data_IF_482028160706
#
_entry.id   IF_482028160706
#
_cell.length_a   1.000
_cell.length_b   1.000
_cell.length_c   1.000
_cell.angle_alpha   90.00
_cell.angle_beta   90.00
_cell.angle_gamma   90.00
#
_symmetry.space_group_name_H-M   'P 1'
#
loop_
_entity.id
_entity.type
_entity.pdbx_description
1 polymer ?
#
# COMPACT_ATOMS: atom_id res chain seq x y z
N UNK A 1 6.86 16.60 -7.97
CA UNK A 1 5.29 16.69 -8.93
C UNK A 1 5.17 15.24 -8.94
N UNK A 2 4.18 14.91 -8.15
CA UNK A 2 3.91 13.29 -8.59
C UNK A 2 2.76 13.33 -10.21
N UNK A 3 4.11 12.34 -10.87
CA UNK A 3 2.51 12.09 -12.55
C UNK A 3 1.99 10.81 -11.98
N UNK A 4 0.83 10.83 -13.10
CA UNK A 4 -0.50 9.87 -13.04
C UNK A 4 0.77 8.42 -13.15
N UNK A 5 1.60 8.25 -12.96
CA UNK A 5 2.72 7.28 -13.17
C UNK A 5 3.44 6.68 -11.72
N UNK A 6 3.23 7.95 -10.53
CA UNK A 6 3.74 7.23 -9.60
C UNK A 6 2.99 6.25 -9.12
N UNK A 7 3.44 5.68 -8.20
CA UNK A 7 2.53 4.37 -7.44
C UNK A 7 2.04 5.28 -6.47
N UNK A 8 0.96 4.58 -6.30
CA UNK A 8 -0.24 5.11 -5.56
C UNK A 8 -0.16 4.62 -4.36
N UNK A 9 0.71 3.55 -3.80
CA UNK A 9 1.06 2.68 -2.53
C UNK A 9 2.16 2.44 -2.56
N UNK A 10 3.42 2.77 -1.62
CA UNK A 10 4.51 2.44 -1.16
C UNK A 10 4.67 1.43 -0.41
N UNK A 11 5.28 0.01 -0.68
CA UNK A 11 5.45 -1.28 0.25
C UNK A 11 6.44 -1.23 0.83
N UNK A 12 6.47 -1.22 2.01
CA UNK A 12 8.14 -1.72 2.74
C UNK A 12 7.63 -2.96 3.49
N UNK A 13 8.42 -4.02 3.29
CA UNK A 13 8.57 -5.45 3.89
C UNK A 13 9.53 -5.57 4.58
N UNK A 14 9.41 -6.21 6.22
CA UNK A 14 9.90 -5.99 7.24
C UNK A 14 10.64 -7.49 7.16
N UNK A 15 11.85 -8.15 7.04
CA UNK A 15 12.31 -9.57 7.89
C UNK A 15 11.39 -10.41 9.25
N UNK A 16 11.17 -9.73 9.61
CA UNK A 16 10.18 -9.92 10.93
C UNK A 16 8.77 -9.92 10.56
N UNK A 17 8.51 -9.83 9.37
CA UNK A 17 7.14 -10.28 9.22
C UNK A 17 6.29 -8.70 8.96
N UNK A 18 7.00 -8.28 9.03
CA UNK A 18 6.07 -6.11 9.12
C UNK A 18 5.94 -5.74 7.89
N UNK A 19 4.37 -5.57 6.84
CA UNK A 19 4.55 -5.26 5.83
C UNK A 19 4.18 -3.41 6.33
N UNK A 20 4.09 -2.65 5.44
CA UNK A 20 4.02 -1.36 5.80
C UNK A 20 3.37 -0.79 4.25
N UNK A 21 2.54 -0.35 4.26
CA UNK A 21 1.32 0.31 2.85
C UNK A 21 1.69 1.79 3.18
N UNK A 22 2.16 2.60 2.81
CA UNK A 22 2.25 4.28 2.41
C UNK A 22 1.22 4.63 1.68
N UNK A 23 0.41 5.16 1.75
CA UNK A 23 -0.49 5.97 0.86
C UNK A 23 0.24 7.19 0.22
N UNK A 24 0.31 7.43 -0.98
CA UNK A 24 1.28 7.82 -1.61
C UNK A 24 0.66 9.06 -2.73
N UNK A 25 -0.14 9.55 -2.07
CA UNK A 25 -0.67 11.02 -2.75
C UNK A 25 -1.14 11.90 -1.86
N UNK A 26 -0.20 12.75 -1.66
CA UNK A 26 0.06 13.79 -0.48
C UNK A 26 -0.82 15.14 -0.95
N UNK A 27 -0.78 15.41 -2.17
CA UNK A 27 -1.55 16.21 -3.16
C UNK A 27 -3.36 16.59 -3.17
N UNK A 28 -3.30 14.93 -2.42
CA UNK A 28 -5.19 15.01 -2.46
C UNK A 28 -5.17 14.35 -0.94
N UNK A 29 -4.26 14.74 0.03
CA UNK A 29 -4.41 14.38 1.47
C UNK A 29 -5.04 12.80 1.73
N UNK A 30 -4.23 12.25 0.66
CA UNK A 30 -4.22 10.64 0.66
C UNK A 30 -5.98 9.95 0.69
N UNK A 31 -6.69 10.84 -0.30
CA UNK A 31 -8.07 10.47 -0.80
C UNK A 31 -8.38 9.25 -1.06
N UNK A 32 -9.05 7.94 -0.72
CA UNK A 32 -9.34 6.91 -0.87
C UNK A 32 -9.99 7.18 -2.79
N UNK A 33 -9.57 7.39 -3.62
CA UNK A 33 -9.94 7.49 -5.18
C UNK A 33 -10.33 6.00 -5.68
N UNK A 34 -10.64 5.96 -6.13
CA UNK A 34 -10.88 4.18 -7.15
C UNK A 34 -9.85 3.67 -7.08
N UNK A 35 -8.91 4.10 -7.65
CA UNK A 35 -7.76 3.34 -8.29
C UNK A 35 -6.74 3.02 -7.41
N UNK A 36 -6.79 4.16 -6.00
CA UNK A 36 -6.47 3.54 -4.76
C UNK A 36 -6.57 2.15 -4.07
N UNK A 37 -7.86 2.42 -4.14
CA UNK A 37 -8.71 1.24 -3.51
C UNK A 37 -8.73 -0.14 -4.24
N UNK A 38 -8.53 0.35 -5.61
CA UNK A 38 -8.00 -0.81 -6.57
C UNK A 38 -6.55 -1.31 -5.99
N UNK A 39 -5.74 -0.39 -5.94
CA UNK A 39 -4.27 -1.00 -5.56
C UNK A 39 -4.03 -1.28 -4.44
N UNK A 40 -4.71 -1.25 -2.88
CA UNK A 40 -4.90 -1.36 -1.79
C UNK A 40 -5.72 -2.94 -2.13
N UNK A 41 -6.77 -3.12 -2.34
CA UNK A 41 -6.90 -4.28 -2.52
C UNK A 41 -6.04 -5.19 -3.14
N UNK A 42 -5.59 -5.28 -4.09
CA UNK A 42 -4.69 -6.15 -4.91
C UNK A 42 -3.29 -6.39 -3.66
N UNK A 43 -2.72 -5.01 -3.39
CA UNK A 43 -2.18 -5.85 -2.32
C UNK A 43 -2.42 -6.34 -0.94
N UNK A 44 -3.68 -6.10 -0.93
CA UNK A 44 -4.48 -6.64 0.42
C UNK A 44 -4.20 -8.50 -0.28
N UNK A 45 -4.52 -8.55 -1.21
CA UNK A 45 -5.01 -10.21 -1.63
C UNK A 45 -3.75 -10.51 -1.73
N UNK A 46 -2.61 -9.71 -1.90
CA UNK A 46 -1.21 -10.87 -1.88
C UNK A 46 -1.06 -11.00 -0.77
N UNK A 47 -0.76 -10.06 0.06
CA UNK A 47 -0.65 -9.82 1.65
C UNK A 47 -1.31 -11.53 2.17
N UNK A 48 -2.89 -11.36 1.90
CA UNK A 48 -3.72 -12.34 2.39
C UNK A 48 -2.98 -13.83 2.23
N UNK A 49 -2.01 -14.33 1.35
CA UNK A 49 -1.93 -15.37 0.54
C UNK A 49 0.03 -15.60 1.16
N UNK A 50 0.56 -14.55 1.79
CA UNK A 50 1.22 -14.42 2.37
C UNK A 50 1.78 -15.04 3.85
N UNK A 51 2.12 -16.55 3.76
CA UNK A 51 2.01 -17.00 5.53
C UNK A 51 3.26 -16.50 6.09
N UNK A 52 4.09 -15.71 5.96
CA UNK A 52 5.06 -14.84 6.47
C UNK A 52 4.82 -13.96 7.35
N UNK A 53 3.67 -12.69 6.52
CA UNK A 53 3.18 -11.54 7.19
C UNK A 53 2.60 -12.21 8.78
N UNK A 54 3.07 -10.93 9.60
CA UNK A 54 2.52 -10.99 10.87
C UNK A 54 1.85 -9.84 10.99
N UNK A 55 2.03 -8.59 10.99
CA UNK A 55 1.57 -7.16 10.65
C UNK A 55 1.40 -6.63 9.85
N UNK A 56 0.30 -5.74 9.49
CA UNK A 56 0.15 -4.87 8.44
C UNK A 56 0.16 -3.61 8.85
N UNK A 57 0.88 -2.26 8.55
CA UNK A 57 1.06 -1.20 9.00
C UNK A 57 0.57 -0.20 7.57
N UNK A 58 -0.57 0.57 7.65
CA UNK A 58 -0.99 1.82 6.81
C UNK A 58 -0.84 2.81 7.38
N UNK A 59 -0.30 3.83 6.54
CA UNK A 59 0.62 5.00 7.16
C UNK A 59 0.34 6.09 5.71
#
# INVERSE_FOLDING_TARGET
MLTTDDPLLLRHDDGRGVTTLTLNRPQAFNSLSEGLLRALQTELDLLAADERLRVLVIA
#
